data_IF_979239365055
#
_entry.id   IF_979239365055
#
_cell.length_a   1.000
_cell.length_b   1.000
_cell.length_c   1.000
_cell.angle_alpha   90.00
_cell.angle_beta   90.00
_cell.angle_gamma   90.00
#
_symmetry.space_group_name_H-M   'P 1'
#
loop_
_entity.id
_entity.type
_entity.pdbx_description
1 polymer ?
#
# COMPACT_ATOMS: atom_id res chain seq x y z
N UNK A 1 -31.65 -43.67 -59.85
CA UNK A 1 -30.72 -42.67 -58.87
C UNK A 1 -30.51 -43.93 -57.72
N UNK A 2 -28.98 -44.38 -58.19
CA UNK A 2 -28.21 -44.25 -56.84
C UNK A 2 -26.62 -43.36 -56.84
N UNK A 3 -26.54 -43.12 -55.45
CA UNK A 3 -25.14 -41.98 -55.45
C UNK A 3 -24.10 -43.24 -55.02
N UNK A 4 -23.09 -42.77 -56.04
CA UNK A 4 -21.50 -43.13 -55.49
C UNK A 4 -21.21 -41.95 -55.86
N UNK A 5 -20.47 -41.69 -53.96
CA UNK A 5 -19.67 -40.28 -53.89
C UNK A 5 -19.65 -40.46 -52.38
N UNK A 6 -19.13 -41.13 -51.80
CA UNK A 6 -18.30 -41.01 -50.29
C UNK A 6 -17.89 -41.94 -49.65
N UNK A 7 -16.60 -42.73 -50.43
CA UNK A 7 -15.64 -43.42 -49.80
C UNK A 7 -14.12 -42.80 -50.22
N UNK A 8 -14.36 -41.29 -51.03
CA UNK A 8 -13.08 -40.66 -50.91
C UNK A 8 -13.16 -39.93 -49.56
N UNK A 9 -13.66 -39.01 -49.43
CA UNK A 9 -13.95 -38.32 -48.21
C UNK A 9 -13.08 -38.78 -46.84
N UNK A 10 -13.69 -39.81 -46.51
CA UNK A 10 -12.97 -40.84 -45.41
C UNK A 10 -11.41 -40.69 -45.37
N UNK A 11 -10.90 -40.67 -46.77
CA UNK A 11 -9.24 -40.95 -46.76
C UNK A 11 -8.51 -39.90 -46.53
N UNK A 12 -8.89 -39.44 -47.27
CA UNK A 12 -8.09 -37.70 -46.73
C UNK A 12 -8.56 -36.71 -45.85
N UNK A 13 -9.20 -37.38 -44.89
CA UNK A 13 -9.91 -36.74 -43.68
C UNK A 13 -8.61 -37.48 -42.55
N UNK A 14 -8.24 -38.81 -42.78
CA UNK A 14 -7.70 -39.33 -42.05
C UNK A 14 -6.07 -39.08 -42.20
N UNK A 15 -5.94 -38.55 -43.72
CA UNK A 15 -4.65 -38.38 -44.62
C UNK A 15 -4.17 -36.74 -43.51
N UNK A 16 -5.08 -35.55 -43.58
CA UNK A 16 -5.22 -34.54 -43.15
C UNK A 16 -4.96 -34.84 -41.80
N UNK A 17 -5.34 -35.92 -40.76
CA UNK A 17 -5.12 -35.56 -39.28
C UNK A 17 -4.04 -36.38 -39.09
N UNK A 18 -3.40 -37.09 -39.77
CA UNK A 18 -2.20 -38.03 -39.52
C UNK A 18 -1.05 -36.94 -40.06
N UNK A 19 -1.28 -35.40 -41.12
CA UNK A 19 -0.56 -34.78 -41.44
C UNK A 19 -0.28 -33.80 -40.55
N UNK A 20 -1.33 -33.55 -39.60
CA UNK A 20 -1.67 -32.35 -38.27
C UNK A 20 -0.94 -33.13 -37.47
N UNK A 21 -0.89 -34.28 -36.74
CA UNK A 21 -0.34 -34.92 -35.90
C UNK A 21 1.38 -34.66 -35.98
N UNK A 22 2.21 -35.17 -37.68
CA UNK A 22 3.33 -34.84 -37.79
C UNK A 22 4.07 -33.63 -37.56
N UNK A 23 3.16 -32.56 -37.91
CA UNK A 23 2.96 -31.19 -37.42
C UNK A 23 3.64 -30.44 -35.97
N UNK A 24 2.33 -31.02 -35.52
CA UNK A 24 2.28 -31.34 -33.83
C UNK A 24 3.71 -31.55 -33.59
N UNK A 25 3.98 -32.89 -34.35
CA UNK A 25 5.20 -33.77 -33.11
C UNK A 25 6.55 -32.95 -33.60
N UNK A 26 6.62 -32.59 -35.05
CA UNK A 26 7.92 -31.35 -35.40
C UNK A 26 8.08 -30.35 -35.00
N UNK A 27 6.75 -29.16 -34.10
CA UNK A 27 6.95 -27.81 -33.42
C UNK A 27 7.03 -28.56 -31.90
N UNK A 28 6.37 -29.92 -31.31
CA UNK A 28 7.29 -29.91 -30.04
C UNK A 28 8.82 -30.44 -30.41
N UNK A 29 8.73 -31.03 -30.90
CA UNK A 29 10.89 -31.73 -31.18
C UNK A 29 11.46 -30.02 -31.60
N UNK A 30 11.10 -29.16 -32.48
CA UNK A 30 11.02 -27.40 -32.48
C UNK A 30 11.56 -26.99 -31.29
N UNK A 31 10.55 -27.32 -30.52
CA UNK A 31 10.45 -26.47 -28.98
C UNK A 31 11.37 -27.08 -28.46
N UNK A 32 11.59 -28.30 -27.99
CA UNK A 32 12.76 -29.07 -27.16
C UNK A 32 14.06 -29.01 -27.75
N UNK A 33 14.51 -28.54 -29.13
CA UNK A 33 15.67 -27.79 -29.36
C UNK A 33 15.80 -26.34 -29.67
N UNK A 34 14.93 -25.80 -29.33
CA UNK A 34 14.88 -24.28 -28.99
C UNK A 34 14.87 -24.00 -27.72
N UNK A 35 14.83 -25.23 -26.78
CA UNK A 35 14.64 -24.54 -24.98
C UNK A 35 16.62 -24.35 -24.81
N UNK A 36 16.42 -23.03 -24.02
CA UNK A 36 17.47 -22.29 -23.76
C UNK A 36 18.44 -23.41 -22.75
N UNK A 37 19.26 -24.18 -23.18
CA UNK A 37 19.75 -24.86 -21.73
C UNK A 37 20.47 -23.66 -20.60
N UNK A 38 19.86 -24.13 -19.78
CA UNK A 38 20.68 -23.08 -18.36
C UNK A 38 22.22 -23.75 -18.11
N UNK A 39 22.62 -23.03 -18.69
CA UNK A 39 23.85 -22.29 -17.81
C UNK A 39 24.69 -23.09 -16.45
N UNK A 40 25.00 -23.95 -16.90
CA UNK A 40 26.01 -24.79 -15.29
C UNK A 40 26.47 -26.20 -15.90
N UNK A 41 27.50 -25.61 -16.23
CA UNK A 41 28.97 -26.50 -16.35
C UNK A 41 29.19 -27.84 -16.36
N UNK A 42 29.77 -28.33 -17.33
CA UNK A 42 30.29 -30.14 -17.32
C UNK A 42 29.66 -30.99 -17.59
N UNK A 43 30.78 -31.37 -18.89
CA UNK A 43 29.96 -32.60 -19.20
C UNK A 43 30.87 -34.10 -18.87
N UNK A 44 30.02 -35.42 -18.74
CA UNK A 44 30.32 -36.09 -18.97
C UNK A 44 29.39 -37.34 -19.45
N UNK A 45 29.31 -38.53 -19.64
CA UNK A 45 28.45 -39.39 -20.42
C UNK A 45 28.14 -40.80 -19.58
N UNK A 46 26.70 -41.26 -19.97
CA UNK A 46 26.75 -42.45 -19.09
C UNK A 46 26.04 -42.82 -18.01
N UNK A 47 24.29 -43.11 -18.37
CA UNK A 47 23.28 -43.64 -17.63
C UNK A 47 23.56 -44.34 -16.00
N UNK A 48 24.32 -43.63 -15.03
CA UNK A 48 24.46 -44.16 -13.63
C UNK A 48 24.44 -42.90 -13.05
N UNK A 49 24.50 -41.74 -13.07
CA UNK A 49 24.51 -40.07 -12.69
C UNK A 49 22.96 -40.05 -12.28
N UNK A 50 22.08 -40.03 -12.91
CA UNK A 50 20.73 -39.69 -12.55
C UNK A 50 20.06 -40.24 -11.06
N UNK A 51 20.44 -41.67 -10.83
CA UNK A 51 19.49 -42.21 -9.27
C UNK A 51 20.54 -41.41 -8.60
N UNK A 52 22.27 -41.05 -8.24
CA UNK A 52 22.93 -40.16 -7.04
C UNK A 52 22.40 -38.61 -6.78
N UNK A 53 22.10 -38.01 -8.70
CA UNK A 53 21.71 -36.55 -8.97
C UNK A 53 20.59 -36.84 -7.74
N UNK A 54 19.58 -37.35 -8.70
CA UNK A 54 18.18 -37.11 -7.89
C UNK A 54 18.10 -37.13 -6.14
N UNK A 55 18.76 -38.36 -6.15
CA UNK A 55 18.81 -38.84 -4.49
C UNK A 55 19.65 -37.62 -3.63
N UNK A 56 20.40 -37.01 -4.16
CA UNK A 56 20.98 -35.81 -3.32
C UNK A 56 20.22 -34.77 -3.45
N UNK A 57 19.47 -34.19 -4.66
CA UNK A 57 18.64 -33.20 -4.53
C UNK A 57 17.35 -33.75 -3.61
N UNK A 58 17.23 -34.70 -3.72
CA UNK A 58 16.02 -35.15 -2.38
C UNK A 58 16.28 -35.31 -0.84
N UNK A 59 17.62 -35.20 -1.09
CA UNK A 59 18.07 -35.02 0.39
C UNK A 59 18.09 -33.52 1.03
N UNK A 60 18.75 -32.93 0.07
CA UNK A 60 18.47 -31.10 0.48
C UNK A 60 17.21 -30.83 0.17
N UNK A 61 16.65 -31.01 -0.45
CA UNK A 61 15.00 -30.53 -0.21
C UNK A 61 13.84 -31.21 1.13
N UNK A 62 15.33 -32.38 1.73
CA UNK A 62 14.53 -32.63 3.10
C UNK A 62 15.16 -32.25 4.22
N UNK A 63 16.42 -31.81 3.98
CA UNK A 63 17.45 -30.83 4.92
C UNK A 63 16.55 -29.71 5.32
N UNK A 64 16.43 -29.00 3.78
CA UNK A 64 15.48 -27.48 3.76
C UNK A 64 14.27 -27.76 4.97
N UNK A 65 13.59 -28.54 4.50
CA UNK A 65 12.09 -28.84 5.06
C UNK A 65 12.18 -29.04 6.68
N UNK A 66 13.17 -29.91 7.07
CA UNK A 66 13.30 -30.48 8.67
C UNK A 66 14.21 -28.83 8.89
N UNK A 67 14.91 -28.31 8.25
CA UNK A 67 15.25 -26.71 8.78
C UNK A 67 14.18 -25.67 8.76
N UNK A 68 13.11 -25.48 8.35
CA UNK A 68 12.17 -24.91 8.38
C UNK A 68 11.29 -25.44 9.52
N UNK A 69 10.65 -26.69 9.11
CA UNK A 69 10.34 -27.41 10.34
C UNK A 69 10.44 -27.18 11.49
N UNK A 70 11.99 -26.93 11.83
CA UNK A 70 12.56 -26.86 13.05
C UNK A 70 12.39 -25.18 13.49
N UNK A 71 12.90 -24.24 12.37
CA UNK A 71 12.31 -22.82 13.21
C UNK A 71 11.03 -22.37 12.66
N UNK A 72 10.01 -23.08 12.53
CA UNK A 72 8.34 -23.26 12.78
C UNK A 72 8.07 -23.32 14.23
N UNK A 73 8.82 -24.80 14.63
CA UNK A 73 8.49 -24.81 16.17
C UNK A 73 9.34 -24.25 16.66
N UNK A 74 10.35 -24.23 16.76
CA UNK A 74 11.00 -22.91 17.88
C UNK A 74 10.28 -21.15 18.16
N UNK A 75 9.68 -20.97 16.76
CA UNK A 75 8.88 -19.78 16.57
C UNK A 75 7.75 -20.02 17.41
N UNK A 76 7.41 -20.76 17.53
CA UNK A 76 5.94 -21.42 17.77
C UNK A 76 6.06 -21.64 19.23
N UNK A 77 6.84 -21.78 20.03
CA UNK A 77 7.24 -21.77 21.35
C UNK A 77 7.82 -20.35 21.55
N UNK A 78 8.45 -20.20 21.15
CA UNK A 78 8.14 -18.41 21.44
C UNK A 78 7.50 -18.06 21.70
N UNK A 79 6.10 -18.09 20.09
CA UNK A 79 5.18 -17.39 20.30
C UNK A 79 4.62 -18.18 22.05
N UNK A 80 4.52 -19.16 21.79
CA UNK A 80 3.70 -19.46 23.22
C UNK A 80 4.45 -19.12 24.67
N UNK A 81 5.38 -19.08 24.82
CA UNK A 81 6.56 -18.37 25.93
C UNK A 81 5.75 -16.69 26.11
N UNK A 82 5.86 -16.25 25.24
CA UNK A 82 5.52 -14.78 25.30
C UNK A 82 3.98 -14.56 25.25
N UNK A 83 3.06 -15.41 25.18
CA UNK A 83 1.28 -15.27 25.48
C UNK A 83 1.30 -15.52 26.65
N UNK A 84 2.38 -16.77 27.35
CA UNK A 84 2.30 -17.08 28.62
C UNK A 84 2.60 -15.51 29.38
N UNK A 85 3.97 -15.15 29.05
CA UNK A 85 4.37 -14.05 29.88
C UNK A 85 3.61 -12.84 29.67
N UNK A 86 2.77 -12.47 28.37
CA UNK A 86 1.53 -11.60 28.86
C UNK A 86 0.39 -11.79 29.60
N UNK A 87 0.06 -13.04 29.68
CA UNK A 87 -0.97 -13.43 30.12
C UNK A 87 -0.25 -13.19 32.02
N UNK A 88 0.70 -14.06 32.64
CA UNK A 88 0.89 -13.92 34.01
C UNK A 88 1.15 -11.89 34.11
N UNK A 89 1.55 -11.84 33.40
CA UNK A 89 1.74 -9.97 33.32
C UNK A 89 0.22 -9.28 33.71
N UNK A 90 -0.52 -9.41 32.75
CA UNK A 90 -1.88 -9.16 32.64
C UNK A 90 -2.67 -9.63 33.77
N UNK A 91 -2.28 -10.88 34.39
CA UNK A 91 -3.36 -10.82 35.47
C UNK A 91 -2.58 -10.61 37.23
N UNK A 92 -1.20 -10.34 37.05
CA UNK A 92 -0.11 -9.11 37.96
C UNK A 92 -1.32 -8.16 37.99
N UNK A 93 -1.30 -7.48 36.39
CA UNK A 93 -1.91 -6.12 36.67
C UNK A 93 -3.35 -6.13 37.27
N UNK A 94 -4.28 -7.34 36.82
CA UNK A 94 -5.65 -7.57 37.52
C UNK A 94 -5.84 -7.27 38.77
N UNK A 95 -5.09 -8.25 39.61
CA UNK A 95 -4.49 -8.50 41.39
C UNK A 95 -4.15 -7.17 41.62
N UNK A 96 -3.32 -6.61 40.78
CA UNK A 96 -2.65 -5.31 41.84
C UNK A 96 -4.02 -4.03 41.58
N UNK A 97 -4.92 -4.22 40.50
CA UNK A 97 -6.44 -3.15 39.81
C UNK A 97 -7.38 -3.62 41.64
N UNK A 98 -7.14 -4.91 41.52
CA UNK A 98 -8.63 -5.65 42.52
C UNK A 98 -7.72 -5.45 44.00
N UNK A 99 -6.97 -5.66 44.26
CA UNK A 99 -5.75 -4.97 45.53
C UNK A 99 -6.02 -3.18 45.90
N UNK A 100 -6.12 -2.50 44.64
CA UNK A 100 -6.46 -1.16 44.77
C UNK A 100 -8.08 -0.80 45.02
N UNK A 101 -8.70 -1.69 44.44
CA UNK A 101 -10.25 -1.10 44.94
C UNK A 101 -10.65 -2.15 46.48
N UNK A 102 -9.83 -3.38 46.74
CA UNK A 102 -10.49 -3.91 48.01
C UNK A 102 -10.03 -2.46 49.24
N UNK A 103 -8.42 -1.79 48.93
CA UNK A 103 -8.19 -1.13 50.02
C UNK A 103 -8.32 0.27 49.56
N UNK A 104 -9.60 0.59 50.03
CA UNK A 104 -10.07 2.03 49.75
C UNK A 104 -8.94 3.15 50.05
N UNK A 105 -8.76 4.29 49.04
CA UNK A 105 -7.80 5.44 49.34
C UNK A 105 -6.97 5.55 50.77
N UNK A 106 -5.92 5.40 50.34
CA UNK A 106 -4.89 6.29 51.39
C UNK A 106 -3.53 5.69 50.91
N UNK A 107 -2.85 6.79 50.58
CA UNK A 107 -1.86 7.50 50.24
C UNK A 107 -0.36 6.87 49.94
N UNK A 108 0.03 7.19 48.65
CA UNK A 108 1.50 7.46 48.53
C UNK A 108 2.85 6.63 48.38
N UNK A 109 3.35 6.94 47.14
CA UNK A 109 4.44 6.77 47.03
C UNK A 109 4.62 5.33 45.92
N UNK A 110 5.50 5.54 44.69
CA UNK A 110 6.65 4.48 43.97
C UNK A 110 4.84 3.54 43.56
N UNK A 111 4.31 3.96 42.57
CA UNK A 111 4.27 3.12 41.25
C UNK A 111 3.40 3.47 39.69
N UNK A 112 3.86 5.44 39.80
CA UNK A 112 3.43 5.81 38.50
C UNK A 112 4.53 5.33 37.59
N UNK A 113 5.89 4.38 38.01
CA UNK A 113 6.71 4.15 37.17
C UNK A 113 6.83 3.05 35.75
N UNK A 114 5.21 2.57 35.49
CA UNK A 114 5.94 1.14 34.24
C UNK A 114 4.86 2.27 33.13
N UNK A 115 3.73 3.09 33.92
CA UNK A 115 2.79 3.80 32.68
C UNK A 115 3.93 4.53 32.40
N UNK A 116 4.36 5.46 32.48
CA UNK A 116 5.63 6.77 32.23
C UNK A 116 6.54 5.76 31.79
N UNK A 117 7.18 4.62 31.78
CA UNK A 117 8.75 4.24 31.20
C UNK A 117 8.07 3.37 30.00
N UNK A 118 6.75 3.30 29.84
CA UNK A 118 6.03 2.70 28.51
C UNK A 118 5.77 3.88 27.53
N UNK A 119 5.35 4.58 28.22
CA UNK A 119 4.90 6.22 27.52
C UNK A 119 6.19 6.49 27.03
N UNK A 120 6.92 6.71 27.78
CA UNK A 120 8.30 7.31 27.40
C UNK A 120 8.70 6.54 26.47
N UNK A 121 8.56 4.81 26.04
CA UNK A 121 9.18 4.27 25.48
C UNK A 121 8.60 4.43 23.64
N UNK A 122 6.86 4.60 24.08
CA UNK A 122 6.12 5.00 22.41
C UNK A 122 6.47 6.15 22.55
N UNK A 123 6.76 7.84 23.01
CA UNK A 123 7.53 8.81 22.88
C UNK A 123 8.92 8.02 21.87
N UNK A 124 9.46 7.46 22.22
CA UNK A 124 10.86 7.31 21.83
C UNK A 124 10.81 6.54 20.51
N UNK A 125 9.90 5.83 19.94
CA UNK A 125 9.38 5.08 18.61
C UNK A 125 8.99 5.66 17.97
N UNK A 126 8.43 6.97 18.26
CA UNK A 126 7.85 8.06 17.43
C UNK A 126 9.12 8.34 16.97
N UNK A 127 10.09 9.16 17.89
CA UNK A 127 11.18 9.98 17.36
C UNK A 127 11.81 9.01 16.41
N UNK A 128 12.09 8.18 16.41
CA UNK A 128 13.01 7.34 16.10
C UNK A 128 12.01 6.26 14.40
N UNK A 129 10.95 6.76 14.03
CA UNK A 129 9.94 6.41 12.97
C UNK A 129 10.27 7.47 12.15
N UNK A 130 10.29 7.05 11.23
CA UNK A 130 10.71 7.67 9.26
C UNK A 130 9.63 9.02 9.83
N UNK A 131 8.43 9.33 10.03
CA UNK A 131 7.60 10.44 10.28
C UNK A 131 8.29 11.58 10.79
N UNK A 132 9.48 11.46 11.58
CA UNK A 132 10.03 12.79 11.92
C UNK A 132 11.38 12.94 11.72
N UNK A 133 12.24 11.67 11.17
CA UNK A 133 13.59 11.81 11.32
C UNK A 133 13.78 11.62 9.42
N UNK A 134 12.84 10.65 8.73
CA UNK A 134 13.65 10.14 7.62
C UNK A 134 14.21 9.21 7.63
N UNK A 135 13.63 7.80 6.66
CA UNK A 135 14.35 6.84 6.29
C UNK A 135 15.89 6.76 5.25
N UNK A 136 16.81 6.28 6.00
CA UNK A 136 17.55 6.42 5.12
C UNK A 136 17.69 4.55 3.97
N UNK A 137 16.99 4.92 2.68
CA UNK A 137 16.72 3.53 2.07
C UNK A 137 17.92 3.03 1.77
N UNK A 138 17.64 1.72 1.28
CA UNK A 138 18.79 0.80 0.76
C UNK A 138 19.52 0.85 -0.66
N UNK A 139 18.21 1.50 -1.08
CA UNK A 139 18.58 1.71 -2.86
C UNK A 139 17.81 2.82 -3.40
N UNK A 140 17.73 3.76 -4.13
CA UNK A 140 16.99 4.52 -4.97
C UNK A 140 15.67 4.11 -5.32
N UNK A 141 15.66 2.55 -5.43
CA UNK A 141 14.48 1.98 -6.20
C UNK A 141 13.59 1.31 -4.52
N UNK A 142 14.31 1.50 -3.56
CA UNK A 142 13.20 1.22 -2.48
C UNK A 142 12.26 2.45 -2.21
N UNK A 143 11.07 1.45 -2.08
CA UNK A 143 9.94 2.30 -2.29
C UNK A 143 9.29 1.69 -0.81
N UNK A 144 8.67 2.69 0.23
CA UNK A 144 8.03 2.50 1.16
C UNK A 144 6.55 2.93 0.84
N UNK A 145 5.87 2.01 0.14
CA UNK A 145 4.28 2.44 -0.14
C UNK A 145 3.82 2.89 0.49
N UNK A 146 2.67 4.19 0.41
CA UNK A 146 1.42 4.36 1.54
C UNK A 146 0.35 3.83 0.41
N UNK A 147 -0.81 3.84 1.59
CA UNK A 147 -1.83 3.56 1.04
C UNK A 147 -2.94 4.81 1.46
N UNK A 148 -3.63 4.78 0.14
CA UNK A 148 -4.76 6.16 0.72
C UNK A 148 -5.97 5.81 1.06
N UNK A 149 -6.84 6.34 1.46
CA UNK A 149 -7.95 5.85 2.00
C UNK A 149 -8.97 6.77 2.35
N UNK A 150 -10.54 6.81 1.67
CA UNK A 150 -11.15 8.08 2.76
C UNK A 150 -12.33 7.09 3.73
N UNK A 151 -13.49 7.35 3.96
CA UNK A 151 -14.16 7.03 4.90
C UNK A 151 -15.14 6.02 4.68
N UNK A 152 -14.97 5.77 3.31
CA UNK A 152 -15.57 4.64 2.68
C UNK A 152 -14.84 3.40 1.55
N UNK A 153 -13.70 3.77 1.36
CA UNK A 153 -13.03 2.77 0.37
C UNK A 153 -11.29 3.28 0.92
N UNK A 154 -10.75 2.00 0.51
CA UNK A 154 -9.54 2.03 0.97
C UNK A 154 -8.33 1.92 -0.59
N UNK A 155 -7.84 2.48 -1.05
CA UNK A 155 -6.88 2.58 -2.77
C UNK A 155 -5.50 1.83 -2.04
N UNK A 156 -5.29 0.54 -2.64
CA UNK A 156 -4.00 -0.05 -2.16
C UNK A 156 -3.15 -0.42 -3.31
N UNK A 157 -2.04 -0.74 -2.87
CA UNK A 157 -1.03 -0.61 -4.52
C UNK A 157 -0.46 -1.65 -4.44
N UNK A 158 -1.08 -2.74 -3.50
CA UNK A 158 -0.30 -4.43 -3.66
C UNK A 158 -1.65 -4.67 -4.92
N UNK A 159 -2.46 -4.25 -5.30
CA UNK A 159 -3.18 -4.87 -6.44
C UNK A 159 -2.50 -5.13 -7.45
N UNK A 160 -1.87 -3.42 -8.12
CA UNK A 160 -1.23 -3.08 -9.19
C UNK A 160 -2.25 -2.43 -9.86
N UNK A 161 -1.65 -1.90 -11.10
CA UNK A 161 -2.25 -0.65 -11.72
C UNK A 161 -3.90 -1.48 -11.96
N UNK A 162 -4.99 -1.99 -11.75
CA UNK A 162 -5.89 -2.62 -12.14
C UNK A 162 -6.96 -0.96 -11.97
N UNK A 163 -8.00 -1.48 -13.44
CA UNK A 163 -9.16 -0.84 -13.70
C UNK A 163 -9.56 -0.45 -12.15
N UNK A 164 -9.69 -1.05 -11.32
CA UNK A 164 -10.54 -0.27 -9.93
C UNK A 164 -9.64 -0.71 -8.52
N UNK A 165 -8.78 0.46 -8.51
CA UNK A 165 -7.78 0.01 -7.35
C UNK A 165 -8.76 0.64 -6.06
N UNK A 166 -9.57 0.87 -6.00
CA UNK A 166 -10.41 0.54 -5.10
C UNK A 166 -11.05 -0.82 -4.54
N UNK A 167 -10.45 -0.71 -3.21
CA UNK A 167 -10.99 -1.93 -2.19
C UNK A 167 -12.39 -1.39 -1.29
N UNK A 168 -13.79 -1.57 -1.18
CA UNK A 168 -13.82 -1.52 0.42
C UNK A 168 -13.51 -2.39 1.04
N UNK A 169 -12.88 -1.67 2.49
CA UNK A 169 -12.23 -2.68 3.55
C UNK A 169 -13.34 -3.89 4.13
N UNK A 170 -12.79 -4.98 3.39
CA UNK A 170 -13.95 -6.30 3.26
C UNK A 170 -13.73 -6.30 4.74
N UNK A 171 -12.42 -6.62 5.49
CA UNK A 171 -11.97 -7.09 6.48
C UNK A 171 -12.77 -6.27 7.89
N UNK A 172 -13.11 -6.70 8.68
CA UNK A 172 -14.16 -5.71 9.62
C UNK A 172 -13.33 -5.05 10.86
N UNK A 173 -11.61 -6.05 11.23
CA UNK A 173 -10.62 -5.29 12.09
C UNK A 173 -10.19 -3.93 11.00
N UNK A 174 -9.60 -3.87 10.01
CA UNK A 174 -9.38 -2.61 9.00
C UNK A 174 -10.26 -1.43 9.12
N UNK A 175 -11.48 -2.22 9.01
CA UNK A 175 -12.36 -0.99 8.99
C UNK A 175 -12.54 -0.51 10.35
N UNK A 176 -12.87 -0.95 11.43
CA UNK A 176 -12.57 -0.46 12.90
C UNK A 176 -11.87 -0.26 13.46
N UNK A 177 -10.18 -0.04 12.72
CA UNK A 177 -9.12 0.75 12.56
C UNK A 177 -9.01 2.08 11.67
N UNK A 178 -9.66 2.45 10.61
CA UNK A 178 -9.73 3.80 9.82
C UNK A 178 -11.04 4.25 10.45
N UNK A 179 -11.67 3.83 11.12
CA UNK A 179 -12.87 4.46 12.18
C UNK A 179 -12.23 5.13 12.89
N UNK A 180 -11.77 4.32 13.68
CA UNK A 180 -10.78 4.57 14.88
C UNK A 180 -9.96 5.78 14.66
N UNK A 181 -9.11 5.89 13.79
CA UNK A 181 -8.11 6.92 13.19
C UNK A 181 -8.56 7.71 13.24
N UNK A 182 -9.71 7.93 12.04
CA UNK A 182 -10.70 9.00 11.78
C UNK A 182 -11.16 10.14 13.24
N UNK A 183 -11.66 9.10 13.98
CA UNK A 183 -12.05 9.58 15.47
C UNK A 183 -11.25 10.50 15.82
N UNK A 184 -10.25 9.79 16.36
CA UNK A 184 -9.13 9.79 17.04
C UNK A 184 -8.38 11.41 16.50
N UNK A 185 -8.72 11.42 15.11
CA UNK A 185 -8.08 12.70 14.03
C UNK A 185 -9.23 13.88 14.77
N UNK A 186 -10.28 13.77 14.65
CA UNK A 186 -11.25 14.73 14.90
C UNK A 186 -11.33 14.95 16.80
N UNK A 187 -11.13 14.00 17.21
CA UNK A 187 -10.68 14.15 18.46
C UNK A 187 -9.53 15.32 19.44
N UNK A 188 -8.35 15.08 17.94
CA UNK A 188 -7.34 16.17 18.41
C UNK A 188 -7.55 17.20 17.70
N UNK A 189 -8.56 17.23 16.78
CA UNK A 189 -8.44 18.60 15.92
C UNK A 189 -9.58 19.55 17.16
N UNK A 190 -10.27 18.82 17.55
CA UNK A 190 -11.72 19.56 17.97
C UNK A 190 -11.24 19.75 19.72
N UNK A 191 -10.12 19.31 20.43
CA UNK A 191 -9.47 19.37 21.11
C UNK A 191 -7.63 19.64 21.39
N UNK A 192 -7.15 20.89 20.87
CA UNK A 192 -6.22 21.34 20.55
C UNK A 192 -5.31 21.39 22.04
N UNK A 193 -3.93 20.96 22.25
CA UNK A 193 -3.11 21.21 23.51
C UNK A 193 -2.90 22.56 23.55
N UNK A 194 -2.66 23.12 24.52
CA UNK A 194 -1.82 24.47 24.98
C UNK A 194 -1.30 25.37 24.09
N UNK A 195 -0.21 23.95 23.48
CA UNK A 195 1.17 24.96 22.33
C UNK A 195 0.21 24.73 21.09
N UNK A 196 -0.54 24.02 20.58
CA UNK A 196 -1.71 23.96 19.38
C UNK A 196 -2.39 24.84 18.76
N UNK A 197 -3.03 25.46 20.45
CA UNK A 197 -4.03 26.90 20.47
C UNK A 197 -2.72 28.30 20.35
N UNK A 198 -2.23 28.37 20.42
CA UNK A 198 -1.07 29.49 20.33
C UNK A 198 -0.99 29.93 18.41
N UNK A 199 -0.92 28.65 18.05
CA UNK A 199 -0.84 28.90 16.40
C UNK A 199 -2.15 28.72 16.05
N UNK A 200 -3.61 28.52 16.71
CA UNK A 200 -4.77 28.88 16.09
C UNK A 200 -5.21 30.17 16.70
N UNK A 201 -5.34 30.31 17.83
CA UNK A 201 -5.79 31.52 18.44
C UNK A 201 -4.86 33.39 18.20
N UNK A 202 -4.97 33.44 16.93
CA UNK A 202 -4.96 34.90 16.63
C UNK A 202 -6.04 35.83 16.38
N UNK A 203 -7.62 34.71 16.53
CA UNK A 203 -8.81 35.59 16.92
C UNK A 203 -9.97 35.21 15.94
N UNK A 204 -10.36 33.81 15.86
CA UNK A 204 -11.36 33.56 14.67
C UNK A 204 -12.27 32.39 15.96
N UNK A 205 -12.99 32.36 15.81
CA UNK A 205 -14.80 31.37 16.62
C UNK A 205 -13.75 29.72 16.61
N UNK A 206 -14.03 28.91 17.42
CA UNK A 206 -13.30 27.70 17.26
C UNK A 206 -14.67 26.85 16.63
N UNK A 207 -14.17 26.44 15.41
CA UNK A 207 -14.73 25.69 14.97
C UNK A 207 -14.56 24.05 15.14
N UNK A 208 -16.08 23.87 14.87
CA UNK A 208 -16.24 22.27 15.35
C UNK A 208 -16.05 20.98 14.07
N UNK A 209 -14.88 20.14 13.62
CA UNK A 209 -15.13 19.37 12.78
C UNK A 209 -15.59 18.28 12.71
N UNK A 210 -16.29 17.62 12.08
CA UNK A 210 -17.04 16.48 11.97
C UNK A 210 -16.32 15.46 10.74
N UNK A 211 -16.69 14.54 10.49
CA UNK A 211 -16.21 13.39 9.80
C UNK A 211 -16.83 13.62 8.80
N UNK A 212 -17.67 14.99 8.37
CA UNK A 212 -18.05 15.14 6.79
C UNK A 212 -17.08 15.85 6.21
N UNK A 213 -16.09 16.85 7.44
CA UNK A 213 -15.15 17.66 7.15
C UNK A 213 -13.79 16.99 6.62
N UNK A 214 -13.68 15.42 6.93
CA UNK A 214 -12.76 14.53 6.49
C UNK A 214 -12.22 14.26 5.03
N UNK A 215 -11.36 14.52 4.64
CA UNK A 215 -11.15 14.58 2.53
C UNK A 215 -10.61 13.31 2.33
N UNK A 216 -9.31 13.22 3.04
CA UNK A 216 -8.78 12.33 2.82
C UNK A 216 -7.84 11.94 3.56
N UNK A 217 -7.24 10.48 3.88
CA UNK A 217 -5.83 9.55 5.19
C UNK A 217 -5.11 8.86 4.13
N UNK A 218 -3.37 8.86 4.22
CA UNK A 218 -2.57 8.03 4.14
C UNK A 218 -2.91 7.29 5.04
N UNK A 219 -1.80 6.20 4.98
CA UNK A 219 -1.30 5.41 5.69
C UNK A 219 -0.53 4.06 5.37
N UNK A 220 0.42 4.16 6.22
CA UNK A 220 2.04 3.65 5.89
C UNK A 220 2.70 2.78 6.89
N UNK A 221 2.21 1.40 6.77
CA UNK A 221 3.12 0.60 8.28
C UNK A 221 4.69 0.11 7.76
N UNK A 222 5.35 0.66 9.07
CA UNK A 222 6.53 0.25 9.11
C UNK A 222 6.67 -1.25 10.40
N UNK A 223 7.27 -1.58 9.32
CA UNK A 223 7.31 -3.89 10.41
C UNK A 223 7.72 -3.64 11.50
N UNK A 224 8.62 -2.81 11.94
CA UNK A 224 9.28 -2.94 13.11
C UNK A 224 9.00 -2.10 14.15
N UNK A 225 8.55 -0.62 13.62
CA UNK A 225 8.01 0.31 15.13
C UNK A 225 6.67 0.54 14.48
N UNK A 226 5.95 0.79 13.86
CA UNK A 226 3.93 0.34 13.95
C UNK A 226 3.66 1.01 12.68
N UNK A 227 2.50 1.83 12.46
CA UNK A 227 1.85 2.33 11.19
C UNK A 227 1.52 3.77 11.44
N UNK A 228 1.76 4.23 10.75
CA UNK A 228 1.86 5.91 10.25
C UNK A 228 0.24 6.29 9.70
N UNK A 229 -0.34 7.70 10.14
CA UNK A 229 -1.77 7.77 9.44
C UNK A 229 -1.35 9.61 9.36
N UNK A 230 -2.03 10.32 7.99
CA UNK A 230 -1.55 10.87 7.70
C UNK A 230 -2.86 11.27 7.40
N UNK A 231 -4.18 12.34 7.76
CA UNK A 231 -5.29 12.69 8.33
C UNK A 231 -5.65 14.35 7.47
N UNK A 232 -6.55 14.29 6.46
CA UNK A 232 -6.68 15.40 5.90
C UNK A 232 -7.95 16.50 6.15
N UNK A 233 -8.23 17.43 6.75
CA UNK A 233 -9.71 17.84 7.26
C UNK A 233 -9.91 19.32 6.61
N UNK A 234 -11.01 18.94 5.58
CA UNK A 234 -11.23 20.99 5.02
C UNK A 234 -11.64 21.71 5.80
N UNK A 235 -11.15 22.82 5.91
CA UNK A 235 -11.72 23.80 6.37
C UNK A 235 -12.34 24.65 5.48
N UNK A 236 -13.77 24.71 5.56
CA UNK A 236 -14.58 25.51 4.71
C UNK A 236 -14.71 26.73 3.96
N UNK A 237 -14.08 27.10 5.40
CA UNK A 237 -14.42 28.90 5.10
C UNK A 237 -12.82 29.46 4.76
N UNK A 238 -11.97 29.03 4.80
CA UNK A 238 -10.83 29.44 4.16
C UNK A 238 -9.72 29.01 3.08
N UNK A 239 -10.18 27.93 2.43
CA UNK A 239 -9.26 27.13 1.96
C UNK A 239 -8.58 26.34 2.05
N UNK A 240 -8.12 26.07 3.07
CA UNK A 240 -6.94 25.72 3.96
C UNK A 240 -7.43 24.32 3.77
N UNK A 241 -6.52 23.28 4.81
CA UNK A 241 -6.71 22.10 5.42
C UNK A 241 -6.00 22.10 6.47
N UNK A 242 -6.14 20.94 7.56
CA UNK A 242 -5.92 20.88 8.76
C UNK A 242 -5.09 19.22 8.32
N UNK A 243 -3.95 19.35 8.83
CA UNK A 243 -3.16 18.52 8.35
C UNK A 243 -2.79 17.44 9.76
N UNK A 244 -3.69 15.95 10.51
CA UNK A 244 -3.04 15.76 11.42
C UNK A 244 -2.25 14.72 10.90
N UNK A 245 -1.47 14.38 11.69
CA UNK A 245 -0.05 13.53 12.10
C UNK A 245 -0.84 12.39 13.00
N UNK A 246 -0.83 11.14 12.63
CA UNK A 246 -1.00 9.93 14.08
C UNK A 246 0.29 8.87 13.81
N UNK A 247 0.48 8.41 14.77
CA UNK A 247 1.31 7.52 14.55
C UNK A 247 1.14 6.18 15.77
N UNK A 248 0.73 5.09 15.81
CA UNK A 248 0.44 3.70 16.16
C UNK A 248 1.31 2.93 16.10
N UNK A 249 2.20 2.70 17.47
CA UNK A 249 3.61 2.06 17.59
C UNK A 249 2.25 1.08 17.94
N UNK A 250 3.78 -0.15 18.40
CA UNK A 250 2.78 -1.77 18.69
C UNK A 250 1.36 -1.25 20.11
N UNK A 251 1.27 -0.22 20.38
CA UNK A 251 0.04 0.39 21.22
C UNK A 251 -0.87 1.28 21.03
N UNK A 252 -1.32 1.96 21.95
CA UNK A 252 -2.48 3.40 21.03
C UNK A 252 -1.69 4.07 20.49
N UNK A 253 -2.53 4.58 19.59
CA UNK A 253 -2.58 5.86 18.45
C UNK A 253 -2.41 6.98 19.06
N UNK A 254 -0.81 7.34 18.52
CA UNK A 254 -0.79 8.57 19.43
C UNK A 254 -0.29 10.17 18.50
N UNK A 255 -0.66 11.25 18.75
CA UNK A 255 -0.66 12.26 18.00
C UNK A 255 0.66 12.70 17.59
N UNK A 256 1.22 13.05 16.66
CA UNK A 256 2.70 13.17 16.19
C UNK A 256 3.07 14.91 15.70
N UNK A 257 1.91 15.41 15.18
CA UNK A 257 1.91 16.69 14.83
C UNK A 257 0.76 16.81 14.28
N UNK A 258 0.29 18.82 14.47
CA UNK A 258 -0.87 19.05 13.64
C UNK A 258 -0.55 20.05 12.90
N UNK A 259 -1.25 20.40 12.11
CA UNK A 259 -0.66 21.73 11.17
C UNK A 259 -1.73 22.25 10.23
N UNK A 260 -1.81 23.70 10.35
CA UNK A 260 -2.58 24.22 9.02
C UNK A 260 -2.16 24.79 7.73
N UNK A 261 -2.69 23.86 6.95
CA UNK A 261 -2.03 24.50 5.70
C UNK A 261 -3.13 25.04 4.41
N UNK A 262 -1.80 26.41 4.79
CA UNK A 262 -2.91 27.61 3.46
C UNK A 262 -2.85 26.86 1.67
N UNK A 263 -3.66 26.56 1.10
CA UNK A 263 -3.91 26.39 0.02
C UNK A 263 -4.07 27.12 -0.93
N UNK A 264 -4.89 28.32 -0.29
CA UNK A 264 -5.94 29.40 -1.45
C UNK A 264 -4.56 29.73 -2.73
N UNK A 265 -3.40 29.96 -2.15
CA UNK A 265 -2.15 30.67 -3.20
C UNK A 265 -1.51 29.39 -4.04
N UNK A 266 -1.51 28.56 -3.40
CA UNK A 266 -1.02 27.08 -4.47
C UNK A 266 -1.29 27.46 -6.14
N UNK A 267 0.07 27.32 -6.44
CA UNK A 267 -0.80 27.57 -8.07
C UNK A 267 -0.11 25.76 -8.41
N UNK A 268 -0.88 24.79 -9.42
CA UNK A 268 -0.99 23.91 -9.45
C UNK A 268 -0.50 23.36 -11.07
N UNK A 269 0.80 23.22 -11.12
CA UNK A 269 1.64 22.92 -12.66
C UNK A 269 1.79 21.88 -13.12
N UNK A 270 0.59 21.11 -14.25
CA UNK A 270 0.65 20.41 -15.26
C UNK A 270 1.54 19.81 -16.17
N UNK A 271 2.33 18.95 -16.36
CA UNK A 271 3.29 19.26 -17.37
C UNK A 271 3.02 17.58 -18.60
N UNK A 272 2.50 17.78 -19.37
CA UNK A 272 1.93 16.79 -20.07
C UNK A 272 3.16 16.62 -21.43
N UNK A 273 4.11 15.75 -21.48
CA UNK A 273 4.76 15.21 -22.30
C UNK A 273 3.85 14.50 -23.49
N UNK A 274 4.05 15.07 -24.39
CA UNK A 274 3.37 14.94 -25.77
C UNK A 274 3.70 14.29 -26.99
N UNK A 275 3.42 13.33 -27.59
CA UNK A 275 3.99 12.69 -28.98
C UNK A 275 2.88 11.95 -30.03
N UNK A 276 2.69 12.70 -30.76
CA UNK A 276 1.34 12.16 -31.67
C UNK A 276 0.31 12.23 -30.21
N UNK A 277 -0.90 11.08 -30.84
CA UNK A 277 -1.77 10.66 -29.91
C UNK A 277 -2.68 11.96 -29.90
N UNK A 278 -3.18 12.63 -30.92
CA UNK A 278 -3.90 13.91 -31.14
C UNK A 278 -5.35 14.05 -30.54
N UNK A 279 -6.10 12.58 -30.51
CA UNK A 279 -7.50 12.36 -30.85
C UNK A 279 -7.72 11.95 -28.80
N UNK A 280 -6.25 11.85 -27.89
CA UNK A 280 -6.65 11.36 -26.32
C UNK A 280 -5.90 12.72 -26.23
N UNK A 281 -5.60 13.25 -26.39
CA UNK A 281 -5.07 14.76 -26.19
C UNK A 281 -6.66 15.50 -25.98
N UNK A 282 -7.08 15.57 -27.19
CA UNK A 282 -8.54 16.14 -27.22
C UNK A 282 -9.28 15.98 -26.30
N UNK A 283 -9.51 14.77 -26.42
CA UNK A 283 -10.04 14.38 -25.03
C UNK A 283 -9.58 14.44 -22.96
N UNK A 284 -8.35 14.35 -23.60
CA UNK A 284 -7.56 15.07 -21.81
C UNK A 284 -7.91 16.69 -21.98
N UNK A 285 -7.94 17.25 -22.47
CA UNK A 285 -8.08 19.29 -22.77
C UNK A 285 -9.60 19.19 -22.59
N UNK A 286 -10.84 18.22 -23.37
CA UNK A 286 -12.10 18.68 -22.40
C UNK A 286 -12.23 18.50 -21.35
N UNK A 287 -11.85 17.41 -20.63
CA UNK A 287 -11.48 17.22 -18.82
C UNK A 287 -10.74 18.04 -18.29
N UNK A 288 -10.21 18.51 -18.85
CA UNK A 288 -9.36 19.76 -18.28
C UNK A 288 -10.01 20.71 -17.76
N UNK A 289 -10.30 20.96 -19.38
CA UNK A 289 -11.39 22.64 -18.86
C UNK A 289 -12.27 22.02 -17.90
N UNK A 290 -13.56 21.13 -18.14
CA UNK A 290 -14.14 20.94 -17.35
C UNK A 290 -14.19 20.37 -15.58
N UNK A 291 -12.73 20.04 -15.28
CA UNK A 291 -12.39 20.24 -13.56
C UNK A 291 -11.35 21.15 -13.46
N UNK A 292 -10.57 21.61 -14.06
CA UNK A 292 -9.24 22.18 -13.87
C UNK A 292 -9.57 23.69 -14.13
N UNK A 293 -10.08 23.88 -15.29
CA UNK A 293 -10.44 25.43 -15.46
C UNK A 293 -11.74 26.21 -14.74
N UNK A 294 -13.06 25.01 -15.14
CA UNK A 294 -14.66 25.38 -14.21
C UNK A 294 -14.57 25.36 -12.61
N UNK A 295 -13.63 24.52 -12.36
CA UNK A 295 -13.55 24.29 -10.82
C UNK A 295 -12.53 25.35 -9.95
N UNK A 296 -11.49 24.96 -10.26
CA UNK A 296 -10.58 25.56 -9.47
C UNK A 296 -9.54 26.49 -9.90
N UNK A 297 -9.28 26.95 -11.18
CA UNK A 297 -8.94 28.02 -11.64
C UNK A 297 -7.64 28.39 -11.36
N UNK A 298 -6.94 27.67 -10.77
CA UNK A 298 -5.52 27.46 -10.31
C UNK A 298 -4.10 26.80 -10.90
N UNK A 299 -5.17 26.27 -11.90
CA UNK A 299 -3.81 25.32 -12.90
C UNK A 299 -3.18 26.08 -13.84
N UNK A 300 -1.93 25.33 -14.34
CA UNK A 300 -0.98 25.57 -15.28
C UNK A 300 -1.05 24.45 -16.37
N UNK A 301 -1.49 24.40 -17.45
CA UNK A 301 -1.09 23.54 -18.56
C UNK A 301 0.30 23.95 -19.15
N UNK A 302 1.00 23.09 -18.97
CA UNK A 302 2.35 23.17 -19.61
C UNK A 302 2.31 21.80 -21.05
N UNK A 303 2.26 22.40 -21.78
CA UNK A 303 2.10 20.94 -23.14
C UNK A 303 3.68 21.17 -23.89
N UNK A 304 4.88 19.79 -23.65
CA UNK A 304 5.75 19.78 -24.34
C UNK A 304 5.47 18.45 -25.46
N UNK A 305 5.91 18.82 -26.34
CA UNK A 305 5.85 18.39 -28.10
C UNK A 305 6.91 17.97 -27.76
N UNK A 306 6.95 16.87 -28.30
CA UNK A 306 7.63 15.93 -29.33
C UNK A 306 8.02 14.96 -30.62
N UNK A 307 8.72 15.89 -31.39
CA UNK A 307 8.36 16.06 -33.16
C UNK A 307 7.63 16.95 -33.65
N UNK A 308 7.45 17.14 -34.89
CA UNK A 308 6.65 17.58 -35.95
C UNK A 308 4.95 17.32 -36.24
N UNK A 309 5.09 16.04 -36.41
CA UNK A 309 4.40 15.38 -36.68
C UNK A 309 2.81 15.75 -35.59
N UNK A 310 1.98 16.26 -36.52
CA UNK A 310 0.53 16.70 -35.71
C UNK A 310 0.62 17.90 -34.47
N UNK A 311 2.27 18.76 -34.33
CA UNK A 311 1.98 19.78 -33.68
C UNK A 311 0.63 20.52 -33.92
N UNK A 312 0.34 21.32 -35.13
CA UNK A 312 -0.40 22.00 -35.78
C UNK A 312 -1.78 21.82 -35.03
N UNK A 313 -2.29 20.41 -35.27
CA UNK A 313 -3.79 20.11 -34.74
C UNK A 313 -3.60 20.45 -32.87
N UNK A 314 -2.67 19.67 -32.67
CA UNK A 314 -2.24 19.95 -31.06
C UNK A 314 -2.37 21.85 -30.85
N UNK A 315 -1.87 22.51 -31.56
CA UNK A 315 -1.97 23.87 -31.63
C UNK A 315 -3.47 24.74 -31.46
N UNK A 316 -4.30 24.00 -32.67
CA UNK A 316 -5.54 24.27 -32.84
C UNK A 316 -6.65 23.61 -31.45
N UNK A 317 -5.83 22.51 -30.92
CA UNK A 317 -7.06 21.59 -30.17
C UNK A 317 -6.89 22.78 -28.85
N UNK A 318 -5.48 23.80 -28.15
CA UNK A 318 -4.78 23.84 -27.41
C UNK A 318 -5.62 25.47 -27.30
N UNK A 319 -6.17 26.22 -28.59
CA UNK A 319 -6.98 27.33 -28.83
C UNK A 319 -8.44 27.25 -28.71
N UNK A 320 -8.80 26.17 -28.69
CA UNK A 320 -10.28 25.83 -27.67
C UNK A 320 -10.63 25.77 -26.39
N UNK A 321 -9.06 25.84 -25.63
CA UNK A 321 -9.09 26.61 -24.03
C UNK A 321 -8.93 27.67 -23.71
N UNK A 322 -8.54 28.40 -24.27
CA UNK A 322 -8.19 30.03 -24.26
C UNK A 322 -9.15 30.63 -24.65
#
# INVERSE_FOLDING_TARGET
MPRRGFYLQGKTRWLLVGLALVFSLMLLTYLLECAPTPEGNGSLPGIAGEMYSKEYYQALLQEQEEHYKSRATSLKRQIAQLKQELQEMSEKLRSAQDKKLANGAGHQGTKEQPSNDLLEFLHSQIDKAEVVVGAKLPSEYAVVPFESFDSMKVYQLEMGLTRHPEEKPIRKDRRDELVEVIEAGLEVINNPDEDDEDQENRGGDKVLFTEADFVEGYYRTERDKGSHYELFYNKPESGSYHHITLFRPFGPLMKVKVETQDVSRTVINIIVPLSGRTEAFAQFIQNYKDVCIQQDKRTYLTVVYFGEDGLSEVEEILKTVE
#
